data_IF_508754523335
#
_entry.id   IF_508754523335
#
_cell.length_a   1.000
_cell.length_b   1.000
_cell.length_c   1.000
_cell.angle_alpha   90.00
_cell.angle_beta   90.00
_cell.angle_gamma   90.00
#
_symmetry.space_group_name_H-M   'P 1'
#
loop_
_entity.id
_entity.type
_entity.pdbx_description
1 polymer ?
#
# COMPACT_ATOMS: atom_id res chain seq x y z
N UNK A 1 17.57 21.06 -1.57
CA UNK A 1 15.59 21.04 -1.23
C UNK A 1 14.88 20.74 -2.35
N UNK A 2 14.78 19.87 -3.26
CA UNK A 2 14.27 19.70 -4.63
C UNK A 2 13.85 17.92 -4.47
N UNK A 3 15.09 17.10 -3.82
CA UNK A 3 15.02 15.71 -4.20
C UNK A 3 13.97 15.10 -3.36
N UNK A 4 14.20 16.00 -1.45
CA UNK A 4 13.67 15.30 -0.95
C UNK A 4 12.07 16.01 -1.47
N UNK A 5 11.43 16.41 -2.11
CA UNK A 5 10.05 16.58 -2.64
C UNK A 5 9.92 15.65 -3.90
N UNK A 6 10.28 15.46 -4.61
CA UNK A 6 10.46 14.40 -5.32
C UNK A 6 10.39 12.78 -5.18
N UNK A 7 11.62 12.61 -3.97
CA UNK A 7 11.21 11.21 -3.27
C UNK A 7 9.74 11.12 -2.59
N UNK A 8 9.55 12.19 -1.95
CA UNK A 8 8.22 12.22 -1.39
C UNK A 8 6.96 12.29 -2.27
N UNK A 9 6.99 12.92 -3.27
CA UNK A 9 5.99 12.44 -4.04
C UNK A 9 5.84 10.89 -4.92
N UNK A 10 7.33 10.17 -4.83
CA UNK A 10 7.56 9.33 -5.35
C UNK A 10 6.63 7.68 -4.87
N UNK A 11 7.26 8.46 -3.17
CA UNK A 11 6.28 7.47 -1.92
C UNK A 11 5.04 7.61 -1.85
N UNK A 12 4.52 8.70 -2.31
CA UNK A 12 3.05 8.65 -2.41
C UNK A 12 2.28 8.49 -3.73
N UNK A 13 2.65 8.40 -4.55
CA UNK A 13 2.24 7.66 -6.10
C UNK A 13 2.50 6.24 -5.68
N UNK A 14 3.26 5.50 -5.49
CA UNK A 14 3.77 4.04 -5.22
C UNK A 14 2.84 3.60 -4.23
N UNK A 15 2.33 4.08 -2.94
CA UNK A 15 1.03 4.18 -2.34
C UNK A 15 -0.04 3.71 -3.02
N UNK A 16 -0.37 5.34 -3.74
CA UNK A 16 -1.84 4.76 -4.25
C UNK A 16 -1.83 3.84 -5.36
N UNK A 17 -1.06 4.13 -6.26
CA UNK A 17 -1.01 2.32 -6.87
C UNK A 17 -0.79 1.25 -6.14
N UNK A 18 -0.21 0.60 -4.88
CA UNK A 18 -0.49 -0.17 -4.10
C UNK A 18 -2.17 -0.39 -3.57
N UNK A 19 -2.57 0.73 -3.33
CA UNK A 19 -4.20 1.40 -3.32
C UNK A 19 -4.99 0.30 -4.17
N UNK A 20 -4.84 0.75 -5.85
CA UNK A 20 -5.46 0.29 -6.57
C UNK A 20 -5.55 -1.22 -6.64
N UNK A 21 -4.25 -1.78 -6.58
CA UNK A 21 -4.15 -3.48 -6.80
C UNK A 21 -4.87 -4.24 -5.48
N UNK A 22 -4.47 -3.46 -4.46
CA UNK A 22 -5.73 -4.03 -3.59
C UNK A 22 -7.15 -4.08 -3.52
N UNK A 23 -7.85 -2.90 -3.97
CA UNK A 23 -8.48 -2.75 -4.45
C UNK A 23 -9.04 -3.69 -5.73
N UNK A 24 -8.29 -4.00 -6.71
CA UNK A 24 -8.65 -5.08 -7.89
C UNK A 24 -8.31 -6.29 -7.38
N UNK A 25 -7.55 -6.64 -6.37
CA UNK A 25 -7.31 -7.81 -5.49
C UNK A 25 -9.01 -8.46 -5.12
N UNK A 26 -9.46 -7.18 -4.60
CA UNK A 26 -10.40 -7.68 -3.66
C UNK A 26 -11.80 -7.74 -4.41
N UNK A 27 -11.66 -7.27 -5.57
CA UNK A 27 -12.62 -7.22 -7.06
C UNK A 27 -13.13 -8.94 -7.57
N UNK A 28 -11.64 -9.50 -7.61
CA UNK A 28 -11.51 -10.61 -8.51
C UNK A 28 -11.38 -11.73 -7.46
N UNK A 29 -11.24 -11.09 -6.39
CA UNK A 29 -11.22 -12.58 -5.33
C UNK A 29 -12.85 -13.33 -5.45
N UNK A 30 -12.56 -15.19 -4.82
CA UNK A 30 -13.87 -15.64 -4.95
C UNK A 30 -13.81 -15.37 -2.91
N UNK A 31 -14.54 -14.71 -2.36
CA UNK A 31 -14.69 -14.29 -1.10
C UNK A 31 -15.28 -15.98 -0.42
N UNK A 32 -15.98 -16.98 -1.26
CA UNK A 32 -16.39 -18.29 -0.61
C UNK A 32 -15.27 -18.89 -0.52
N UNK A 33 -14.21 -18.91 -1.51
CA UNK A 33 -12.62 -19.38 -1.16
C UNK A 33 -11.68 -19.07 -0.04
N UNK A 34 -11.30 -19.92 1.01
CA UNK A 34 -10.63 -19.56 1.91
C UNK A 34 -9.52 -19.00 1.97
N UNK A 35 -9.12 -19.33 1.16
CA UNK A 35 -7.64 -19.28 0.76
C UNK A 35 -7.45 -17.83 -0.01
N UNK A 36 -8.23 -17.95 -0.90
CA UNK A 36 -8.63 -16.09 -1.47
C UNK A 36 -8.75 -14.99 -0.35
N UNK A 37 -9.79 -15.70 0.34
CA UNK A 37 -10.16 -14.63 1.50
C UNK A 37 -8.88 -14.38 2.88
N UNK A 38 -7.82 -15.63 3.05
CA UNK A 38 -6.95 -15.40 4.09
C UNK A 38 -6.22 -14.87 2.85
N UNK A 39 -5.84 -14.69 1.38
CA UNK A 39 -4.78 -14.18 1.10
C UNK A 39 -4.91 -12.25 1.21
N UNK A 40 -6.78 -12.25 0.84
CA UNK A 40 -6.90 -10.36 0.85
C UNK A 40 -6.54 -9.80 2.59
N UNK A 41 -6.62 -10.35 3.53
CA UNK A 41 -6.49 -10.55 4.94
C UNK A 41 -5.34 -10.07 5.17
N UNK A 42 -4.31 -10.78 4.67
CA UNK A 42 -2.68 -10.78 4.55
C UNK A 42 -2.41 -9.17 3.76
N UNK A 43 -2.79 -9.59 2.58
CA UNK A 43 -2.52 -8.12 1.87
C UNK A 43 -3.08 -7.02 1.97
N UNK A 44 -4.04 -6.33 2.97
CA UNK A 44 -4.67 -5.63 3.61
C UNK A 44 -3.99 -5.80 4.75
N UNK A 45 -3.42 -6.20 5.68
CA UNK A 45 -2.20 -5.55 6.99
C UNK A 45 -0.97 -5.40 6.36
N UNK A 46 -0.34 -5.63 4.97
CA UNK A 46 0.94 -5.63 4.69
C UNK A 46 0.38 -3.96 4.05
N UNK A 47 -0.54 -3.52 2.89
CA UNK A 47 -0.46 -1.96 2.75
C UNK A 47 -1.16 -1.54 4.02
N UNK A 48 -1.23 -1.69 4.81
CA UNK A 48 -1.43 -0.88 6.35
C UNK A 48 0.32 -0.81 6.45
N UNK A 49 0.77 -1.88 6.77
CA UNK A 49 2.59 -1.65 7.45
C UNK A 49 2.89 -0.54 6.03
N UNK A 50 3.05 -0.70 4.98
CA UNK A 50 3.26 -0.08 3.86
C UNK A 50 2.64 1.51 3.82
N UNK A 51 2.07 1.84 4.52
CA UNK A 51 1.24 2.95 4.85
C UNK A 51 1.98 3.89 5.91
N UNK A 52 2.06 2.67 6.78
CA UNK A 52 2.79 3.60 7.58
C UNK A 52 4.34 3.46 7.41
N UNK A 53 5.13 2.89 7.02
CA UNK A 53 6.47 3.22 6.16
C UNK A 53 6.97 4.57 6.00
N UNK A 54 5.62 4.62 4.51
CA UNK A 54 5.67 5.69 3.67
C UNK A 54 5.94 6.67 4.84
N UNK A 55 4.38 6.80 5.51
CA UNK A 55 4.19 8.17 6.51
C UNK A 55 5.70 8.37 7.11
N UNK A 56 6.07 7.87 7.64
CA UNK A 56 7.38 7.95 8.61
C UNK A 56 8.80 8.63 7.34
N UNK A 57 8.82 8.02 6.23
CA UNK A 57 9.71 8.30 5.42
C UNK A 57 9.35 9.50 4.77
N UNK A 58 8.02 10.00 4.60
CA UNK A 58 7.75 11.10 4.02
C UNK A 58 7.74 12.13 5.18
N UNK A 59 7.09 11.87 6.29
CA UNK A 59 6.97 13.26 7.46
C UNK A 59 7.92 13.40 8.90
N UNK A 60 8.78 12.20 8.85
CA UNK A 60 9.77 12.09 9.84
C UNK A 60 11.09 11.70 9.03
N UNK A 61 11.86 12.55 7.86
CA UNK A 61 12.91 12.27 6.98
C UNK A 61 13.88 12.98 8.43
N UNK A 62 15.25 12.04 8.78
CA UNK A 62 16.49 12.33 9.45
C UNK A 62 16.90 13.31 8.79
#
# INVERSE_FOLDING_TARGET
>A
MEGGKEKRKIALEILDEADKIVRLAKMLADEDDPFARRGLYVLEVELKMLRTLVHDLVFFPE
#
